data_IF_105350078944
#
_entry.id   IF_105350078944
#
_cell.length_a   1.000
_cell.length_b   1.000
_cell.length_c   1.000
_cell.angle_alpha   90.00
_cell.angle_beta   90.00
_cell.angle_gamma   90.00
#
_symmetry.space_group_name_H-M   'P 1'
#
loop_
_entity.id
_entity.type
_entity.pdbx_description
1 polymer ?
#
# COMPACT_ATOMS: atom_id res chain seq x y z
N UNK A 1 -12.14 -5.26 9.81
CA UNK A 1 -11.91 -4.12 9.91
C UNK A 1 -10.55 -3.42 9.41
N UNK A 2 -10.68 -2.61 8.48
CA UNK A 2 -9.61 -2.56 7.89
C UNK A 2 -8.73 -0.99 8.44
N UNK A 3 -7.92 -0.83 9.28
CA UNK A 3 -7.07 0.17 9.41
C UNK A 3 -5.37 0.60 8.93
N UNK A 4 -5.31 1.72 9.02
CA UNK A 4 -3.72 1.87 8.34
C UNK A 4 -3.29 2.60 9.90
N UNK A 5 -1.82 2.29 9.89
CA UNK A 5 -0.98 3.06 11.08
C UNK A 5 0.56 3.37 10.24
N UNK A 6 0.98 4.54 10.50
CA UNK A 6 2.24 4.99 9.62
C UNK A 6 3.07 4.96 11.05
N UNK A 7 4.61 4.70 11.33
CA UNK A 7 5.53 4.66 12.26
C UNK A 7 6.76 5.14 11.69
N UNK A 8 7.12 6.27 12.30
CA UNK A 8 8.50 7.23 12.21
C UNK A 8 9.34 5.58 12.89
N UNK A 9 10.63 4.91 12.17
CA UNK A 9 11.82 4.40 12.72
C UNK A 9 12.85 5.55 12.69
N UNK A 10 13.37 6.01 14.17
CA UNK A 10 14.46 6.74 14.16
C UNK A 10 16.06 6.09 13.65
N UNK A 11 17.09 6.39 12.98
CA UNK A 11 18.51 5.60 12.77
C UNK A 11 18.80 5.21 13.68
N UNK A 12 19.86 3.96 14.04
CA UNK A 12 20.55 3.82 14.99
C UNK A 12 22.13 4.72 14.84
N UNK A 13 22.03 5.26 13.78
CA UNK A 13 23.78 5.93 13.24
C UNK A 13 22.92 7.10 12.74
N UNK A 14 23.12 8.76 13.16
CA UNK A 14 23.09 9.93 12.27
C UNK A 14 23.17 9.73 10.77
N UNK A 15 24.23 9.32 10.72
CA UNK A 15 24.81 8.95 9.27
C UNK A 15 23.28 8.20 8.22
N UNK A 16 23.07 7.25 8.89
CA UNK A 16 22.15 6.75 8.03
C UNK A 16 20.47 7.13 7.87
N UNK A 17 19.88 7.17 7.02
CA UNK A 17 18.22 7.67 6.79
C UNK A 17 17.55 6.78 7.54
N UNK A 18 16.41 7.86 8.46
CA UNK A 18 15.44 7.39 9.09
C UNK A 18 14.33 6.59 8.50
N UNK A 19 13.52 5.81 8.74
CA UNK A 19 12.39 4.94 7.75
C UNK A 19 10.92 4.84 8.77
N UNK A 20 10.08 5.14 7.94
CA UNK A 20 8.98 5.30 7.53
C UNK A 20 8.24 3.56 7.42
N UNK A 21 7.29 3.11 8.64
CA UNK A 21 7.27 2.06 8.67
C UNK A 21 5.26 2.05 8.07
N UNK A 22 5.07 1.75 7.36
CA UNK A 22 3.48 1.64 7.16
C UNK A 22 2.38 0.27 6.91
N UNK A 23 1.93 0.08 8.07
CA UNK A 23 0.62 -0.97 8.18
C UNK A 23 -0.43 -0.79 7.68
N UNK A 24 -0.80 -1.41 7.41
CA UNK A 24 -1.98 -1.89 6.99
C UNK A 24 -2.69 -3.35 7.21
N UNK A 25 -3.52 -3.17 8.58
CA UNK A 25 -3.96 -4.51 8.61
C UNK A 25 -5.49 -4.38 7.84
N UNK A 26 -5.65 -5.53 7.46
CA UNK A 26 -7.01 -6.57 6.53
C UNK A 26 -7.42 -7.34 7.98
N UNK A 27 -8.39 -8.19 7.90
CA UNK A 27 -9.01 -8.84 8.46
C UNK A 27 -8.57 -10.23 8.77
N UNK A 28 -7.62 -10.90 7.68
CA UNK A 28 -6.68 -11.95 8.26
C UNK A 28 -5.32 -11.70 7.88
N UNK A 29 -4.87 -10.46 7.32
CA UNK A 29 -3.62 -10.37 6.70
C UNK A 29 -3.28 -8.77 7.55
N UNK A 30 -1.86 -8.43 6.79
CA UNK A 30 -1.45 -7.92 7.43
C UNK A 30 -0.49 -7.53 6.01
N UNK A 31 -0.40 -5.81 5.75
CA UNK A 31 0.32 -5.47 4.50
C UNK A 31 1.16 -4.18 5.17
N UNK A 32 2.77 -4.59 5.47
CA UNK A 32 3.57 -3.83 5.22
C UNK A 32 4.47 -3.24 4.22
N UNK A 33 4.56 -1.97 4.16
CA UNK A 33 5.46 -1.10 3.19
C UNK A 33 6.56 -0.20 4.41
N UNK A 34 7.80 -0.74 3.83
CA UNK A 34 8.89 -0.11 4.56
C UNK A 34 9.62 1.00 3.77
N UNK A 35 10.17 2.69 4.15
CA UNK A 35 10.90 3.19 3.00
C UNK A 35 11.44 3.77 3.98
N UNK A 36 12.93 4.39 3.44
CA UNK A 36 13.78 5.44 4.20
C UNK A 36 12.70 6.69 4.07
N UNK A 37 12.70 7.51 4.54
CA UNK A 37 12.42 8.63 4.53
C UNK A 37 13.24 9.69 5.10
N UNK A 38 13.48 11.16 4.65
CA UNK A 38 14.07 12.86 5.29
C UNK A 38 12.68 13.21 5.82
N UNK A 39 11.47 12.87 5.76
CA UNK A 39 10.35 13.55 6.61
C UNK A 39 10.82 13.44 7.96
N UNK A 40 10.75 14.98 9.40
CA UNK A 40 10.43 14.38 10.68
C UNK A 40 9.20 13.77 10.82
N UNK A 41 9.07 13.05 11.83
CA UNK A 41 8.27 12.55 12.28
C UNK A 41 6.39 12.83 12.18
N UNK A 42 6.30 14.47 12.54
CA UNK A 42 5.39 14.68 12.68
C UNK A 42 4.59 14.94 10.91
N UNK A 43 5.62 14.75 9.93
CA UNK A 43 5.35 14.59 8.42
C UNK A 43 5.48 13.41 8.39
N UNK A 44 5.65 12.40 8.64
CA UNK A 44 5.26 10.28 8.32
C UNK A 44 5.11 9.82 7.21
N UNK A 45 3.43 10.36 7.21
CA UNK A 45 2.85 10.04 6.47
C UNK A 45 3.13 10.11 4.97
N UNK A 46 3.96 11.40 4.80
CA UNK A 46 4.31 12.14 3.30
C UNK A 46 5.36 11.04 2.86
N UNK A 47 5.90 10.00 4.06
CA UNK A 47 7.29 9.31 3.13
C UNK A 47 6.87 8.57 2.32
N UNK A 48 5.80 7.78 2.16
CA UNK A 48 5.12 6.66 1.22
C UNK A 48 5.10 7.43 0.14
N UNK A 49 4.94 8.67 -0.16
CA UNK A 49 4.90 9.41 -1.31
C UNK A 49 6.53 9.67 -2.23
N UNK A 50 7.49 9.36 -1.53
CA UNK A 50 8.62 9.79 -1.70
C UNK A 50 9.62 8.65 -2.57
N UNK A 51 9.33 7.46 -2.37
CA UNK A 51 9.54 6.44 -2.93
C UNK A 51 9.02 5.81 -4.48
N UNK A 52 9.91 5.51 -5.10
CA UNK A 52 9.58 5.22 -6.94
C UNK A 52 8.66 3.52 -6.91
N UNK A 53 8.80 3.05 -5.92
CA UNK A 53 8.40 1.64 -6.14
C UNK A 53 7.05 1.86 -4.98
N UNK A 54 6.23 0.49 -5.48
CA UNK A 54 5.21 0.14 -4.79
C UNK A 54 4.15 1.74 -4.24
N UNK A 55 4.00 2.26 -5.35
CA UNK A 55 3.12 3.62 -5.34
C UNK A 55 1.83 3.11 -4.91
N UNK A 56 1.22 2.54 -5.65
CA UNK A 56 0.22 1.99 -5.76
C UNK A 56 -0.48 0.50 -5.50
N UNK A 57 -1.29 -0.18 -4.16
CA UNK A 57 -1.74 -1.20 -4.33
C UNK A 57 -3.28 -1.19 -4.79
N UNK A 58 -3.70 -2.29 -4.99
CA UNK A 58 -5.10 -2.73 -5.48
C UNK A 58 -5.11 -4.52 -4.95
N UNK A 59 -6.02 -4.71 -3.67
CA UNK A 59 -6.15 -6.03 -3.99
C UNK A 59 -7.61 -6.32 -5.02
N UNK A 60 -7.34 -7.42 -5.65
CA UNK A 60 -8.83 -8.15 -6.72
C UNK A 60 -9.03 -9.29 -6.18
N UNK A 61 -10.48 -9.39 -5.82
CA UNK A 61 -10.92 -10.87 -5.60
C UNK A 61 -11.90 -11.12 -6.87
N UNK A 62 -11.84 -12.68 -7.06
CA UNK A 62 -12.51 -13.49 -8.23
C UNK A 62 -13.88 -12.82 -7.75
N UNK A 63 -14.69 -12.69 -8.86
CA UNK A 63 -16.41 -12.65 -8.98
C UNK A 63 -16.85 -13.59 -8.52
N UNK A 64 -18.00 -13.81 -8.16
CA UNK A 64 -19.16 -14.70 -7.49
C UNK A 64 -19.71 -15.24 -8.63
N UNK A 65 -19.38 -14.45 -9.48
CA UNK A 65 -20.90 -15.34 -10.90
C UNK A 65 -19.59 -15.16 -12.09
N UNK A 66 -19.59 -16.06 -12.89
CA UNK A 66 -19.08 -16.15 -14.07
C UNK A 66 -19.81 -15.00 -14.86
N UNK A 67 -18.90 -14.21 -15.87
CA UNK A 67 -19.32 -13.34 -16.29
C UNK A 67 -19.30 -11.81 -16.03
N UNK A 68 -19.09 -11.22 -14.46
CA UNK A 68 -19.09 -10.38 -13.51
C UNK A 68 -17.49 -10.15 -13.42
N UNK A 69 -17.79 -8.66 -13.19
CA UNK A 69 -16.22 -8.11 -13.14
C UNK A 69 -15.96 -8.26 -11.56
N UNK A 70 -14.59 -8.65 -11.42
CA UNK A 70 -14.22 -8.98 -10.18
C UNK A 70 -14.20 -8.03 -9.13
N UNK A 71 -14.68 -8.03 -7.97
CA UNK A 71 -14.67 -6.42 -6.91
C UNK A 71 -12.77 -6.50 -6.72
N UNK A 72 -12.50 -5.25 -6.97
CA UNK A 72 -11.02 -5.00 -6.27
C UNK A 72 -11.21 -3.47 -5.32
N UNK A 73 -10.82 -3.16 -4.56
CA UNK A 73 -10.25 -2.38 -3.71
C UNK A 73 -8.75 -1.48 -3.72
N UNK A 74 -8.40 -0.17 -3.61
CA UNK A 74 -7.31 0.23 -3.17
C UNK A 74 -7.07 0.43 -1.76
N UNK A 75 -5.67 -0.58 -1.99
CA UNK A 75 -5.80 -0.78 -0.79
C UNK A 75 -4.88 0.58 0.24
N UNK A 76 -3.90 1.25 -1.07
CA UNK A 76 -2.92 2.43 -1.10
C UNK A 76 -2.66 2.84 -2.10
N UNK A 77 -3.01 4.72 -2.44
CA UNK A 77 -2.87 5.09 -3.68
C UNK A 77 -1.92 6.58 -3.02
N UNK A 78 -1.20 6.42 -4.04
CA UNK A 78 -0.51 8.07 -3.87
C UNK A 78 -0.36 8.80 -5.01
N UNK A 79 -0.73 7.83 -6.39
CA UNK A 79 -1.56 8.63 -7.84
C UNK A 79 -2.61 8.96 -8.10
N UNK A 80 -2.87 10.14 -8.28
CA UNK A 80 -4.28 9.96 -9.42
C UNK A 80 -4.84 9.24 -10.06
N UNK A 81 -3.77 8.13 -10.67
CA UNK A 81 -3.94 7.27 -11.39
C UNK A 81 -4.92 5.75 -10.96
N UNK A 82 -5.97 5.13 -11.86
CA UNK A 82 -6.42 3.79 -11.38
C UNK A 82 -6.03 2.51 -12.40
N UNK A 83 -4.37 2.60 -12.26
CA UNK A 83 -4.01 1.62 -12.89
C UNK A 83 -3.68 0.33 -12.60
N UNK A 84 -3.46 0.12 -11.38
CA UNK A 84 -3.31 -0.80 -10.19
C UNK A 84 -4.74 -1.29 -9.79
N UNK A 85 -5.79 -0.38 -9.35
CA UNK A 85 -7.15 -1.07 -9.30
C UNK A 85 -7.69 -2.14 -10.65
N UNK A 86 -7.90 -1.59 -11.91
CA UNK A 86 -8.04 -1.38 -13.02
C UNK A 86 -7.21 -2.83 -13.24
N UNK A 87 -6.19 -3.23 -12.77
CA UNK A 87 -5.05 -4.61 -13.47
C UNK A 87 -5.27 -5.43 -12.61
N UNK A 88 -5.55 -4.90 -10.93
CA UNK A 88 -5.64 -5.82 -9.52
C UNK A 88 -7.71 -6.56 -9.93
N UNK A 89 -8.43 -5.93 -10.81
CA UNK A 89 -9.21 -6.90 -11.08
C UNK A 89 -9.53 -7.65 -12.67
N UNK A 90 -8.87 -7.25 -13.50
CA UNK A 90 -8.24 -8.39 -14.23
C UNK A 90 -7.83 -9.14 -13.95
N UNK A 91 -6.62 -9.40 -13.05
CA UNK A 91 -6.38 -10.30 -12.38
C UNK A 91 -7.20 -11.20 -11.68
N UNK A 92 -7.35 -11.08 -11.29
CA UNK A 92 -8.44 -11.72 -9.94
C UNK A 92 -9.70 -12.37 -10.67
N UNK A 93 -9.99 -11.83 -11.98
CA UNK A 93 -10.75 -12.33 -12.86
C UNK A 93 -10.09 -13.52 -13.31
N UNK A 94 -9.26 -13.29 -13.72
CA UNK A 94 -8.46 -14.59 -14.90
C UNK A 94 -7.50 -15.89 -14.04
N UNK A 95 -7.17 -15.63 -12.72
CA UNK A 95 -6.73 -16.32 -12.05
C UNK A 95 -6.80 -16.56 -10.28
N UNK A 96 -8.09 -16.13 -10.53
CA UNK A 96 -8.69 -16.72 -9.37
C UNK A 96 -9.96 -17.42 -9.23
#
# INVERSE_FOLDING_TARGET
MVSVETRYIAPSDPSLPAFALRITRLVDSYMIWIGTTEYPPDNIEKATEQGRLCKDWACGMPPQTQGQVGAATSIYRTSSSDESLSMAQRLGRIYC
#
